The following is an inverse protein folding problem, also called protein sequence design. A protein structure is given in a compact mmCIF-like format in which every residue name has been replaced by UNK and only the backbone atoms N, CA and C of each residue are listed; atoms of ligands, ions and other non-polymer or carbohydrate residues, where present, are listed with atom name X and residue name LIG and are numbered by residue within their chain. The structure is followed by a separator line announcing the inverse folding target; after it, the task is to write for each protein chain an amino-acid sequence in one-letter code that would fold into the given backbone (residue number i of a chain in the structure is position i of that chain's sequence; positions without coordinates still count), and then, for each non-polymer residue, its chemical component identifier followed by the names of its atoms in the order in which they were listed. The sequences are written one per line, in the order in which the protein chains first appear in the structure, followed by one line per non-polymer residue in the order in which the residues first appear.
data_IF_125810581865
#
_entry.id   IF_125810581865
#
_cell.length_a   1.000
_cell.length_b   1.000
_cell.length_c   1.000
_cell.angle_alpha   90.00
_cell.angle_beta   90.00
_cell.angle_gamma   90.00
#
_symmetry.space_group_name_H-M   'P 1'
#
loop_
_entity.id
_entity.type
_entity.pdbx_description
1 polymer ?
#
# COMPACT_ATOMS: atom_id res chain seq x y z
N UNK A 1 -3.01 -18.21 2.62
CA UNK A 1 -2.02 -17.67 2.01
C UNK A 1 -0.88 -17.07 3.13
N UNK A 2 0.76 -16.81 2.90
CA UNK A 2 1.83 -16.30 3.81
C UNK A 2 2.46 -15.45 3.28
N UNK A 3 1.36 -14.49 3.00
CA UNK A 3 1.79 -13.23 2.14
C UNK A 3 0.33 -12.97 1.01
N UNK A 4 0.42 -11.34 0.22
CA UNK A 4 -0.88 -11.16 -0.23
C UNK A 4 -0.29 -11.13 -1.75
N UNK A 5 -1.59 -11.21 -2.75
CA UNK A 5 -1.70 -10.91 -4.03
C UNK A 5 -2.58 -9.81 -4.31
N UNK A 6 -1.97 -8.73 -5.36
CA UNK A 6 -2.26 -7.57 -5.46
C UNK A 6 -2.52 -8.11 -7.65
N UNK A 7 -3.81 -8.13 -8.09
CA UNK A 7 -4.11 -8.06 -9.01
C UNK A 7 -4.95 -6.78 -10.00
N UNK A 8 -3.70 -5.64 -10.70
CA UNK A 8 -4.45 -4.52 -11.13
C UNK A 8 -4.85 -4.35 -12.20
N UNK A 9 -5.81 -3.64 -12.66
CA UNK A 9 -6.30 -3.83 -13.82
C UNK A 9 -6.98 -2.39 -14.31
N UNK A 10 -6.73 -1.44 -15.46
CA UNK A 10 -7.42 -0.40 -15.20
C UNK A 10 -7.33 0.27 -17.07
N UNK A 11 -8.17 1.90 -17.41
CA UNK A 11 -8.31 2.77 -17.95
C UNK A 11 -6.57 2.22 -19.07
N UNK A 12 -6.72 2.60 -20.23
CA UNK A 12 -6.34 2.16 -21.38
C UNK A 12 -5.53 0.74 -21.05
N UNK A 13 -5.80 -0.17 -21.03
CA UNK A 13 -5.27 -1.30 -21.03
C UNK A 13 -4.40 -1.69 -19.45
N UNK A 14 -3.97 -0.86 -18.62
CA UNK A 14 -2.63 -0.91 -17.70
C UNK A 14 -3.22 -2.21 -16.90
N UNK A 15 -2.55 -3.28 -16.70
CA UNK A 15 -2.43 -4.17 -16.19
C UNK A 15 -1.45 -4.91 -15.50
N UNK A 16 -1.69 -5.36 -14.35
CA UNK A 16 -0.47 -5.76 -13.12
C UNK A 16 -0.86 -6.75 -12.69
N UNK A 17 0.23 -7.72 -12.09
CA UNK A 17 0.23 -8.71 -10.80
C UNK A 17 1.48 -8.48 -9.71
N UNK A 18 1.18 -8.32 -8.55
CA UNK A 18 2.13 -8.29 -7.28
C UNK A 18 1.72 -9.07 -6.48
N UNK A 19 2.90 -9.68 -5.62
CA UNK A 19 2.80 -10.43 -5.10
C UNK A 19 3.72 -10.21 -3.41
N UNK A 20 3.75 -10.51 -2.45
CA UNK A 20 4.50 -10.27 -1.77
C UNK A 20 4.21 -11.05 -0.09
N UNK A 21 5.14 -11.25 1.14
CA UNK A 21 4.85 -11.73 1.91
C UNK A 21 4.08 -10.56 3.40
N UNK A 22 3.19 -11.30 3.89
CA UNK A 22 3.13 -10.13 5.40
C UNK A 22 3.67 -10.05 5.65
N UNK A 23 3.48 -8.99 6.58
CA UNK A 23 4.39 -8.48 7.89
C UNK A 23 4.68 -9.69 9.24
N UNK A 24 3.48 -10.42 9.05
CA UNK A 24 3.35 -11.82 10.15
C UNK A 24 4.61 -12.19 9.23
N UNK A 25 4.79 -12.68 8.40
CA UNK A 25 6.05 -13.41 7.84
C UNK A 25 7.39 -13.27 7.96
N UNK A 26 7.45 -11.88 7.47
CA UNK A 26 8.73 -11.19 7.84
C UNK A 26 8.97 -10.92 9.30
N UNK A 27 8.03 -10.90 10.22
CA UNK A 27 8.30 -10.83 11.74
C UNK A 27 8.90 -12.44 12.07
N UNK A 28 8.05 -13.52 11.48
CA UNK A 28 7.82 -14.97 11.69
C UNK A 28 9.42 -15.13 11.03
N UNK A 29 10.02 -14.65 9.96
CA UNK A 29 11.50 -14.85 8.78
C UNK A 29 12.27 -14.65 10.06
N UNK A 30 11.81 -12.75 10.50
CA UNK A 30 12.87 -12.11 11.43
C UNK A 30 13.09 -13.06 13.03
N UNK A 31 11.77 -13.82 13.12
CA UNK A 31 12.16 -14.16 14.94
C UNK A 31 12.75 -15.76 14.66
N UNK A 32 12.91 -16.25 13.26
CA UNK A 32 13.86 -17.18 12.93
C UNK A 32 15.01 -17.17 12.81
N UNK A 33 15.24 -16.16 12.15
CA UNK A 33 16.66 -15.71 12.25
C UNK A 33 17.48 -14.83 13.53
N UNK A 34 16.37 -14.65 14.73
CA UNK A 34 16.44 -14.10 15.71
C UNK A 34 17.19 -15.23 16.54
N UNK A 35 15.84 -16.19 16.31
CA UNK A 35 15.97 -17.63 16.94
C UNK A 35 17.25 -18.26 16.98
N UNK A 36 17.73 -18.30 16.06
CA UNK A 36 19.49 -18.56 16.08
C UNK A 36 20.23 -17.91 16.77
N UNK A 37 19.57 -16.89 17.03
CA UNK A 37 20.51 -15.61 17.90
C UNK A 37 20.22 -15.80 19.58
N UNK A 38 19.18 -16.23 19.69
CA UNK A 38 18.73 -15.68 20.90
C UNK A 38 19.46 -16.65 22.22
N UNK A 39 20.66 -16.52 22.25
CA UNK A 39 21.32 -17.12 23.61
C UNK A 39 21.92 -15.78 24.29
N UNK A 40 21.06 -14.55 23.99
CA UNK A 40 21.62 -13.54 25.15
C UNK A 40 20.26 -12.58 24.93
N UNK A 41 19.99 -12.37 26.09
CA UNK A 41 18.85 -11.85 27.04
C UNK A 41 18.76 -10.60 26.73
N UNK A 42 19.87 -9.64 26.47
CA UNK A 42 19.95 -7.92 26.98
C UNK A 42 19.13 -7.53 25.90
N UNK A 43 18.48 -7.90 24.53
CA UNK A 43 18.19 -7.27 23.33
C UNK A 43 16.83 -6.62 23.49
N UNK A 44 15.47 -7.05 24.42
CA UNK A 44 14.45 -6.96 24.41
C UNK A 44 13.88 -5.34 24.13
N UNK A 45 14.29 -4.35 24.80
CA UNK A 45 14.34 -3.05 25.18
C UNK A 45 14.32 -2.39 23.79
N UNK A 46 16.15 -2.73 23.37
CA UNK A 46 16.60 -2.32 21.91
C UNK A 46 15.32 -2.82 20.48
N UNK A 47 14.74 -4.15 20.69
CA UNK A 47 13.95 -4.94 19.72
C UNK A 47 12.48 -3.86 19.91
N UNK A 48 11.93 -3.47 20.60
CA UNK A 48 10.66 -2.38 20.64
C UNK A 48 11.43 -1.23 19.74
N UNK A 49 12.29 -0.33 19.98
CA UNK A 49 12.32 0.52 19.28
C UNK A 49 12.67 0.34 17.82
N UNK A 50 13.52 -0.98 17.34
CA UNK A 50 13.76 -1.22 16.21
C UNK A 50 12.51 -1.56 15.74
N UNK A 51 11.57 -1.87 15.55
CA UNK A 51 10.07 -2.19 15.73
C UNK A 51 9.32 -0.98 14.95
N UNK A 52 9.21 -0.27 16.20
CA UNK A 52 8.65 1.40 15.64
C UNK A 52 9.55 1.81 14.70
N UNK A 53 10.41 2.02 14.36
CA UNK A 53 11.47 2.54 13.64
C UNK A 53 10.79 2.23 11.82
N UNK A 54 10.78 0.38 12.24
CA UNK A 54 10.24 0.21 10.54
C UNK A 54 8.87 0.71 10.37
N UNK A 55 8.02 0.62 11.47
CA UNK A 55 6.41 0.89 11.46
C UNK A 55 6.62 2.82 10.80
N UNK A 56 7.70 3.26 11.37
CA UNK A 56 7.68 4.68 10.60
C UNK A 56 8.65 4.85 9.37
N UNK A 57 9.08 4.07 9.53
CA UNK A 57 9.73 3.82 7.64
C UNK A 57 8.85 3.35 6.85
N UNK A 58 7.90 2.33 7.17
CA UNK A 58 6.88 2.24 6.46
C UNK A 58 5.45 3.32 6.12
N UNK A 59 5.36 4.08 6.72
CA UNK A 59 4.50 5.35 7.33
C UNK A 59 5.15 6.76 6.06
N UNK A 60 6.72 6.66 6.12
CA UNK A 60 7.08 7.83 5.40
C UNK A 60 7.11 7.28 3.95
N UNK A 61 7.62 5.40 3.41
CA UNK A 61 7.42 5.34 2.09
C UNK A 61 5.99 5.46 1.59
N UNK A 62 5.26 4.99 2.64
CA UNK A 62 3.33 5.25 1.94
C UNK A 62 3.64 6.95 1.45
N UNK A 63 3.83 7.78 2.47
CA UNK A 63 3.71 9.52 2.82
C UNK A 63 3.97 9.85 0.67
N UNK A 64 5.89 9.54 0.79
CA UNK A 64 6.02 9.87 -0.06
C UNK A 64 6.00 9.44 -1.74
N UNK A 65 4.87 8.05 -1.79
CA UNK A 65 3.90 7.69 -2.84
C UNK A 65 2.88 8.79 -3.07
N UNK A 66 2.02 8.52 -1.96
CA UNK A 66 0.96 9.46 -2.10
C UNK A 66 1.21 10.84 -2.88
N UNK A 67 2.62 11.34 -2.24
CA UNK A 67 2.65 12.93 -2.55
C UNK A 67 2.86 12.76 -4.16
N UNK A 68 3.83 11.54 -4.36
CA UNK A 68 4.19 11.38 -5.92
C UNK A 68 2.78 11.04 -6.83
N UNK A 69 2.00 10.44 -6.18
CA UNK A 69 0.31 10.29 -6.99
C UNK A 69 -0.17 11.97 -7.09
N UNK A 70 -0.26 12.37 -6.00
CA UNK A 70 -1.19 14.20 -5.94
C UNK A 70 0.05 14.27 -6.94
N UNK A 71 1.18 14.46 -6.88
CA UNK A 71 1.88 15.40 -8.36
C UNK A 71 1.69 15.33 -9.15
N UNK A 72 0.97 14.58 -9.85
CA UNK A 72 0.40 13.89 -11.38
C UNK A 72 -0.95 14.25 -11.55
N UNK A 73 -1.46 15.14 -10.96
CA UNK A 73 -2.77 16.08 -10.59
C UNK A 73 -4.01 15.16 -11.35
N UNK A 74 -4.16 13.96 -11.64
CA UNK A 74 -4.58 12.90 -11.93
C UNK A 74 -6.33 13.02 -11.12
N UNK A 75 -7.36 12.82 -12.02
CA UNK A 75 -8.80 12.50 -10.88
C UNK A 75 -8.56 11.35 -11.47
N UNK A 76 -8.88 9.94 -10.50
CA UNK A 76 -9.47 8.55 -10.51
C UNK A 76 -10.15 8.41 -9.95
N UNK A 77 -11.09 7.11 -10.12
CA UNK A 77 -11.59 6.47 -9.72
C UNK A 77 -11.03 4.89 -9.40
N UNK A 78 -10.80 4.66 -7.65
CA UNK A 78 -9.79 3.94 -7.08
C UNK A 78 -11.01 2.80 -6.78
N UNK A 79 -11.37 1.53 -7.14
CA UNK A 79 -11.95 0.09 -6.71
C UNK A 79 -10.98 -0.86 -6.04
N UNK A 80 -11.04 -0.88 -5.04
CA UNK A 80 -10.63 -2.43 -4.11
C UNK A 80 -11.50 -3.33 -4.23
N UNK A 81 -11.25 -4.55 -4.58
CA UNK A 81 -11.82 -5.95 -4.84
C UNK A 81 -11.29 -6.91 -3.83
N UNK A 82 -11.48 -8.01 -3.88
CA UNK A 82 -11.21 -9.15 -2.66
C UNK A 82 -11.50 -9.32 -1.67
N UNK A 83 -10.10 -9.38 -0.50
CA UNK A 83 -10.32 -9.22 0.72
C UNK A 83 -10.90 -8.09 1.53
N UNK A 84 -10.79 -6.93 0.90
CA UNK A 84 -10.37 -5.66 0.87
C UNK A 84 -11.51 -5.21 0.23
N UNK A 85 -12.99 -4.39 0.06
CA UNK A 85 -13.66 -3.66 -0.73
C UNK A 85 -13.79 -2.65 -0.18
N UNK A 86 -13.50 -1.82 -1.25
CA UNK A 86 -13.72 0.05 -0.90
C UNK A 86 -13.98 0.51 -2.45
N UNK A 87 -15.01 1.80 -2.68
CA UNK A 87 -14.82 2.54 -3.66
C UNK A 87 -14.28 3.89 -3.38
N UNK A 88 -12.97 3.97 -3.55
CA UNK A 88 -12.61 5.80 -3.42
C UNK A 88 -12.34 6.61 -4.56
N UNK A 89 -12.55 8.14 -4.60
CA UNK A 89 -12.31 9.22 -5.73
C UNK A 89 -10.87 9.38 -5.37
N UNK A 90 -10.14 9.60 -6.08
CA UNK A 90 -8.61 10.56 -6.11
C UNK A 90 -9.23 11.91 -6.79
N UNK A 91 -9.14 12.66 -5.86
CA UNK A 91 -9.39 14.29 -5.98
C UNK A 91 -8.30 15.02 -6.18
N UNK A 92 -7.68 15.70 -7.36
CA UNK A 92 -6.18 16.01 -7.72
C UNK A 92 -6.45 17.41 -7.16
N UNK A 93 -7.48 18.09 -7.04
CA UNK A 93 -7.49 19.02 -6.09
C UNK A 93 -7.27 19.44 -4.51
N UNK A 94 -7.00 17.89 -3.93
CA UNK A 94 -6.64 17.69 -2.84
C UNK A 94 -5.60 17.91 -2.24
N UNK A 95 -4.57 18.31 -1.45
CA UNK A 95 -3.39 18.05 -0.82
C UNK A 95 -3.00 16.28 -0.44
N UNK A 96 -1.97 16.07 -0.87
CA UNK A 96 -1.02 14.52 -0.11
C UNK A 96 -1.58 14.00 0.82
N UNK A 97 -1.75 14.31 1.57
CA UNK A 97 -2.52 14.77 3.17
C UNK A 97 -3.49 14.21 3.59
N UNK A 98 -4.38 15.23 2.88
CA UNK A 98 -5.70 14.82 2.72
C UNK A 98 -6.35 13.78 2.41
N UNK A 99 -5.75 13.25 1.01
CA UNK A 99 -6.07 12.05 0.41
C UNK A 99 -5.81 10.73 0.85
N UNK A 100 -4.14 11.34 1.59
CA UNK A 100 -4.00 10.01 2.13
C UNK A 100 -4.89 9.53 3.63
N UNK A 101 -5.09 10.62 4.73
CA UNK A 101 -5.89 10.41 5.52
C UNK A 101 -7.60 10.14 5.14
N UNK A 102 -7.66 10.50 4.12
CA UNK A 102 -8.69 10.18 3.64
C UNK A 102 -8.74 8.45 3.13
N UNK A 103 -7.95 8.17 2.34
CA UNK A 103 -7.89 6.85 2.45
C UNK A 103 -7.36 5.82 3.30
N UNK A 104 -6.51 5.91 4.10
CA UNK A 104 -6.60 5.60 5.30
C UNK A 104 -7.39 5.13 6.24
N UNK A 105 -7.94 6.36 6.61
CA UNK A 105 -9.57 6.60 7.10
C UNK A 105 -10.70 5.22 6.57
N UNK A 106 -11.10 5.02 5.17
CA UNK A 106 -11.94 4.39 4.16
C UNK A 106 -11.07 2.98 4.67
N UNK A 107 -9.63 2.99 4.79
CA UNK A 107 -9.52 1.58 4.62
C UNK A 107 -9.45 0.76 5.97
N UNK A 108 -9.60 1.74 7.50
CA UNK A 108 -9.27 1.34 8.74
C UNK A 108 -11.18 1.02 8.88
N UNK A 109 -11.96 1.11 8.38
CA UNK A 109 -13.63 1.45 8.01
C UNK A 109 -13.92 -0.55 7.90
N UNK A 110 -12.48 -0.88 6.90
CA UNK A 110 -12.49 -2.58 6.60
C UNK A 110 -11.87 -3.75 6.98
N UNK A 111 -11.55 -3.27 8.61
CA UNK A 111 -10.82 -4.24 9.31
C UNK A 111 -9.37 -4.68 9.28
N UNK A 112 -8.49 -4.08 10.26
CA UNK A 112 -7.38 -4.76 10.90
C UNK A 112 -6.61 -5.73 10.01
N UNK A 113 -6.50 -6.69 9.05
CA UNK A 113 -5.63 -6.98 8.45
C UNK A 113 -5.11 -6.34 7.53
N UNK A 114 -5.08 -5.16 7.14
CA UNK A 114 -4.14 -4.18 6.28
C UNK A 114 -2.63 -3.82 7.01
N UNK A 115 -1.58 -4.60 6.51
CA UNK A 115 -0.24 -4.44 6.90
C UNK A 115 -0.09 -3.54 6.27
N UNK A 116 1.30 -2.93 6.65
CA UNK A 116 1.56 -1.63 6.23
C UNK A 116 2.54 -2.45 4.68
N UNK A 117 2.80 -2.94 4.91
CA UNK A 117 3.66 -3.65 3.08
C UNK A 117 2.35 -3.48 2.15
N UNK A 118 1.44 -4.08 2.58
CA UNK A 118 -0.20 -4.18 1.72
C UNK A 118 -0.50 -2.61 1.01
N UNK A 119 -0.33 -1.39 1.48
CA UNK A 119 -0.86 -0.44 1.36
C UNK A 119 0.35 0.27 0.80
N UNK A 120 1.86 -0.31 0.90
CA UNK A 120 2.31 0.45 0.20
C UNK A 120 2.87 -0.30 -1.44
N UNK A 121 2.34 -1.49 -1.45
CA UNK A 121 1.95 -2.27 -3.27
C UNK A 121 1.23 -1.64 -3.55
N UNK A 122 0.17 -1.20 -2.69
CA UNK A 122 -1.48 -0.56 -3.17
C UNK A 122 -0.86 0.87 -3.52
N UNK A 123 0.00 1.80 -2.91
CA UNK A 123 0.28 3.17 -3.34
C UNK A 123 1.43 2.91 -4.67
N UNK A 124 2.39 1.88 -4.90
CA UNK A 124 2.75 1.95 -5.65
C UNK A 124 1.97 1.35 -7.32
N UNK A 125 1.14 0.78 -6.79
CA UNK A 125 0.29 0.05 -7.88
C UNK A 125 -0.54 1.44 -8.83
N UNK A 126 -0.69 2.43 -7.78
CA UNK A 126 -1.93 3.59 -8.31
C UNK A 126 -0.79 4.41 -8.81
N UNK A 127 0.85 4.40 -8.12
CA UNK A 127 1.51 5.47 -8.92
C UNK A 127 1.96 4.59 -10.04
N UNK A 128 2.08 3.80 -10.54
CA UNK A 128 2.44 2.69 -11.78
C UNK A 128 0.95 2.95 -12.92
N UNK A 129 -0.03 3.25 -12.14
CA UNK A 129 -0.77 3.36 -13.08
C UNK A 129 -0.87 4.63 -13.39
N UNK A 130 -1.33 5.80 -12.41
CA UNK A 130 -1.48 6.98 -12.77
C UNK A 130 0.16 7.57 -13.58
N UNK A 131 1.20 6.81 -13.64
CA UNK A 131 2.59 7.13 -14.75
C UNK A 131 2.35 6.68 -15.99
N UNK A 132 1.57 5.35 -16.45
CA UNK A 132 1.06 4.76 -17.36
C UNK A 132 -0.10 5.55 -18.14
N UNK A 133 -0.90 6.50 -17.36
CA UNK A 133 -2.19 6.87 -18.16
C UNK A 133 -2.28 8.58 -17.83
N UNK A 134 -0.69 9.34 -17.54
CA UNK A 134 -0.59 10.51 -17.15
C UNK A 134 -0.14 11.34 -18.77
N UNK A 135 0.35 10.92 -19.65
CA UNK A 135 0.29 11.19 -21.32
C UNK A 135 -1.17 10.84 -22.16
N UNK A 136 -2.43 10.24 -21.11
CA UNK A 136 -3.17 10.10 -21.89
C UNK A 136 -4.63 10.81 -21.94
N UNK A 137 -4.84 11.87 -22.69
CA UNK A 137 -5.70 12.89 -22.43
C UNK A 137 -6.96 12.66 -23.22
N UNK A 138 -7.62 10.82 -23.11
CA UNK A 138 -8.87 11.14 -24.08
C UNK A 138 -9.81 11.60 -22.43
N UNK A 139 -11.18 12.12 -22.93
CA UNK A 139 -12.11 12.24 -21.75
C UNK A 139 -12.44 11.24 -21.02
N UNK A 140 -11.96 10.54 -20.88
CA UNK A 140 -12.65 9.15 -20.93
C UNK A 140 -12.53 8.73 -19.01
N UNK A 141 -13.44 8.43 -18.38
CA UNK A 141 -12.91 8.45 -17.05
C UNK A 141 -11.49 7.43 -16.49
N UNK A 142 -10.89 7.76 -15.77
CA UNK A 142 -9.91 6.99 -15.40
C UNK A 142 -10.30 6.26 -14.28
N UNK A 143 -10.30 4.84 -14.09
CA UNK A 143 -10.32 3.69 -13.43
C UNK A 143 -9.61 2.67 -13.25
N UNK A 144 -9.40 2.73 -12.14
CA UNK A 144 -8.21 1.48 -11.61
C UNK A 144 -8.83 0.50 -10.63
N UNK A 145 -8.84 -1.09 -10.93
CA UNK A 145 -9.19 -1.69 -10.29
C UNK A 145 -8.03 -2.42 -9.56
N UNK A 146 -8.07 -2.73 -8.47
CA UNK A 146 -6.74 -3.65 -7.25
C UNK A 146 -7.90 -4.68 -6.94
N UNK A 147 -7.87 -5.65 -7.18
CA UNK A 147 -8.29 -6.79 -6.35
C UNK A 147 -7.09 -7.50 -5.25
N UNK A 148 -7.41 -7.83 -3.90
CA UNK A 148 -6.53 -7.62 -2.61
C UNK A 148 -7.12 -9.01 -2.46
N UNK A 149 -5.79 -10.42 -2.47
CA UNK A 149 -6.23 -11.36 -1.56
C UNK A 149 -4.97 -11.61 -0.63
N UNK A 150 -5.77 -11.86 0.87
CA UNK A 150 -4.37 -11.88 1.94
C UNK A 150 -4.60 -13.20 2.37
#
# INVERSE_FOLDING_TARGET
MIGFELKARGSYGFKQSRSAWTEGSLIALKAVALADNFANKTQQTARNGALTQIEEQFKKIADARFGAICSFGLDFTLFLEGDIKLKYFFDSRKNSSQIQSEFLNALRGQTAKLGDQVVIYMAQTIEDFVTTVFDKTDEEELILHINVDL
#
